data_IF_046377298829
#
_entry.id   IF_046377298829
#
_cell.length_a   1.000
_cell.length_b   1.000
_cell.length_c   1.000
_cell.angle_alpha   90.00
_cell.angle_beta   90.00
_cell.angle_gamma   90.00
#
_symmetry.space_group_name_H-M   'P 1'
#
loop_
_entity.id
_entity.type
_entity.pdbx_description
1 polymer ?
#
# COMPACT_ATOMS: atom_id res chain seq x y z
N UNK A 1 -14.82 28.45 10.93
CA UNK A 1 -15.56 27.67 9.79
C UNK A 1 -14.58 27.79 8.82
N UNK A 2 -13.36 27.79 9.09
CA UNK A 2 -12.34 28.04 7.64
C UNK A 2 -11.52 27.29 7.33
N UNK A 3 -11.79 25.55 7.45
CA UNK A 3 -10.49 24.52 6.78
C UNK A 3 -11.30 24.18 5.37
N UNK A 4 -12.56 24.57 5.01
CA UNK A 4 -12.84 23.72 3.84
C UNK A 4 -12.14 24.59 2.66
N UNK A 5 -11.72 25.92 2.25
CA UNK A 5 -10.56 25.94 1.37
C UNK A 5 -9.64 25.34 1.18
N UNK A 6 -9.18 25.23 1.96
CA UNK A 6 -7.38 24.29 2.03
C UNK A 6 -7.47 22.72 1.64
N UNK A 7 -8.68 22.28 2.28
CA UNK A 7 -8.68 20.86 2.00
C UNK A 7 -9.29 20.54 0.44
N UNK A 8 -9.81 21.74 -0.02
CA UNK A 8 -10.52 21.15 -1.48
C UNK A 8 -9.39 21.79 -2.16
N UNK A 9 -8.84 22.78 -2.11
CA UNK A 9 -7.30 22.58 -2.83
C UNK A 9 -6.03 21.44 -2.81
N UNK A 10 -5.86 21.02 -1.79
CA UNK A 10 -5.29 20.10 -1.35
C UNK A 10 -5.81 19.07 -2.77
N UNK A 11 -7.22 18.64 -2.59
CA UNK A 11 -8.06 17.67 -2.69
C UNK A 11 -7.75 17.96 -4.72
N UNK A 12 -7.70 18.97 -5.34
CA UNK A 12 -8.03 19.00 -6.54
C UNK A 12 -6.63 19.01 -6.59
N UNK A 13 -5.69 19.63 -6.08
CA UNK A 13 -4.59 19.09 -6.35
C UNK A 13 -3.61 17.63 -6.72
N UNK A 14 -4.47 16.54 -5.54
CA UNK A 14 -3.82 15.49 -5.64
C UNK A 14 -4.90 14.88 -6.80
N UNK A 15 -6.09 15.13 -7.19
CA UNK A 15 -7.16 14.43 -8.32
C UNK A 15 -6.31 14.92 -9.73
N UNK A 16 -5.69 15.85 -9.80
CA UNK A 16 -4.60 16.64 -11.23
C UNK A 16 -3.65 15.46 -11.09
N UNK A 17 -2.94 15.46 -9.75
CA UNK A 17 -1.43 14.36 -9.84
C UNK A 17 -2.41 12.97 -10.15
N UNK A 18 -2.78 12.67 -9.86
CA UNK A 18 -3.27 11.24 -9.90
C UNK A 18 -4.91 11.09 -9.82
N UNK A 19 -5.26 10.75 -11.77
CA UNK A 19 -6.37 11.16 -12.17
C UNK A 19 -7.07 9.77 -11.56
N UNK A 20 -6.55 8.92 -11.56
CA UNK A 20 -6.89 7.27 -11.47
C UNK A 20 -6.55 6.79 -10.27
N UNK A 21 -6.98 7.51 -9.13
CA UNK A 21 -6.80 7.52 -7.34
C UNK A 21 -7.90 7.20 -7.12
N UNK A 22 -8.27 6.65 -5.98
CA UNK A 22 -9.41 6.88 -4.97
C UNK A 22 -9.28 8.02 -3.73
N UNK A 23 -10.04 8.00 -3.11
CA UNK A 23 -10.11 9.26 -2.22
C UNK A 23 -10.47 7.30 -0.76
N UNK A 24 -9.56 7.64 0.24
CA UNK A 24 -9.52 6.41 1.43
C UNK A 24 -9.85 7.29 2.59
N UNK A 25 -10.71 7.36 3.56
CA UNK A 25 -10.40 7.50 4.84
C UNK A 25 -9.92 6.17 6.00
N UNK A 26 -9.59 6.28 7.01
CA UNK A 26 -9.42 5.71 7.65
C UNK A 26 -10.42 4.00 7.53
N UNK A 27 -11.82 4.25 7.59
CA UNK A 27 -12.95 3.72 7.56
C UNK A 27 -14.19 3.41 6.35
N UNK A 28 -13.41 4.43 5.59
CA UNK A 28 -14.57 4.58 4.44
C UNK A 28 -16.11 5.18 5.48
N UNK A 29 -15.61 6.12 6.42
CA UNK A 29 -16.80 7.17 7.01
C UNK A 29 -17.19 8.31 6.27
N UNK A 30 -17.78 9.15 7.31
CA UNK A 30 -18.41 10.40 7.12
C UNK A 30 -17.26 11.79 6.07
N UNK A 31 -16.38 11.77 6.64
CA UNK A 31 -14.87 12.69 5.91
C UNK A 31 -14.38 12.31 4.91
N UNK A 32 -14.40 11.11 3.75
CA UNK A 32 -14.46 10.71 2.78
C UNK A 32 -15.03 11.03 2.15
N UNK A 33 -16.49 11.04 2.11
CA UNK A 33 -18.09 11.56 1.56
C UNK A 33 -17.92 13.13 1.61
N UNK A 34 -17.53 13.63 2.93
CA UNK A 34 -17.65 15.05 2.66
C UNK A 34 -16.27 15.97 1.60
N UNK A 35 -15.21 15.53 1.65
CA UNK A 35 -14.50 16.03 0.70
C UNK A 35 -14.94 15.58 -0.48
N UNK A 36 -15.37 13.97 -0.89
CA UNK A 36 -16.26 13.61 -2.85
C UNK A 36 -16.98 15.11 -2.53
N UNK A 37 -17.65 14.96 -1.83
CA UNK A 37 -18.76 16.12 -2.26
C UNK A 37 -18.37 17.60 -2.63
N UNK A 38 -17.58 17.92 -1.60
CA UNK A 38 -16.57 19.35 -2.39
C UNK A 38 -15.85 19.07 -3.54
N UNK A 39 -15.52 18.26 -3.73
CA UNK A 39 -14.64 17.57 -5.06
C UNK A 39 -15.78 17.56 -6.34
N UNK A 40 -16.60 17.33 -6.00
CA UNK A 40 -17.77 17.00 -7.21
C UNK A 40 -18.91 18.65 -7.30
N UNK A 41 -18.98 19.31 -5.82
CA UNK A 41 -19.40 20.64 -5.80
C UNK A 41 -18.45 21.57 -7.12
N UNK A 42 -17.08 21.03 -6.86
CA UNK A 42 -15.93 21.49 -7.60
C UNK A 42 -15.81 20.81 -9.35
N UNK A 43 -16.74 20.00 -9.46
CA UNK A 43 -16.84 19.66 -10.94
C UNK A 43 -16.09 18.23 -10.85
N UNK A 44 -15.45 17.71 -10.03
CA UNK A 44 -14.28 16.69 -10.19
C UNK A 44 -15.32 15.55 -9.01
N UNK A 45 -15.73 14.39 -10.58
CA UNK A 45 -16.12 13.30 -9.68
C UNK A 45 -14.82 12.49 -9.44
N UNK A 46 -15.05 11.88 -8.14
CA UNK A 46 -13.36 11.00 -7.95
C UNK A 46 -13.79 10.24 -6.93
N UNK A 47 -13.74 8.84 -7.36
CA UNK A 47 -14.06 7.72 -6.34
C UNK A 47 -13.66 7.54 -5.16
N UNK A 48 -14.26 6.64 -4.80
CA UNK A 48 -14.56 6.69 -2.87
C UNK A 48 -13.99 5.01 -2.91
N UNK A 49 -13.00 4.36 -1.69
CA UNK A 49 -12.81 3.63 -1.17
C UNK A 49 -14.03 3.08 -0.19
N UNK A 50 -15.26 2.17 -0.75
CA UNK A 50 -15.58 1.76 0.30
C UNK A 50 -14.62 1.02 1.60
N UNK A 51 -15.42 1.21 2.88
CA UNK A 51 -15.02 0.75 4.27
C UNK A 51 -13.47 1.49 4.34
N UNK A 52 -13.21 2.19 3.38
CA UNK A 52 -11.70 2.90 3.67
C UNK A 52 -10.76 1.64 3.85
N UNK A 53 -9.61 2.38 4.19
CA UNK A 53 -8.40 1.93 4.56
C UNK A 53 -8.17 0.50 5.27
N UNK A 54 -9.15 0.00 6.02
CA UNK A 54 -9.32 -1.08 7.05
C UNK A 54 -9.83 -2.26 6.10
N UNK A 55 -10.83 -1.71 4.93
CA UNK A 55 -11.01 -2.80 4.28
C UNK A 55 -10.26 -3.09 2.90
N UNK A 56 -9.90 -1.56 2.11
CA UNK A 56 -7.98 -2.18 2.01
C UNK A 56 -7.21 -3.13 2.36
N UNK A 57 -6.57 -3.10 3.77
CA UNK A 57 -5.58 -3.24 4.65
C UNK A 57 -6.86 -5.39 4.49
N UNK A 58 -7.50 -5.61 4.92
CA UNK A 58 -8.17 -7.00 5.12
C UNK A 58 -8.34 -7.39 3.45
N UNK A 59 -8.28 -7.21 2.14
CA UNK A 59 -8.16 -7.92 1.26
C UNK A 59 -6.81 -7.73 0.86
N UNK A 60 -5.73 -6.71 1.26
CA UNK A 60 -4.79 -6.85 1.21
C UNK A 60 -3.89 -7.91 1.51
N UNK A 61 -4.49 -8.52 2.87
CA UNK A 61 -3.92 -9.51 3.69
C UNK A 61 -4.89 -10.92 3.29
N UNK A 62 -5.70 -10.56 2.65
CA UNK A 62 -6.53 -12.27 2.19
C UNK A 62 -5.77 -12.59 1.46
N UNK A 63 -5.60 -11.61 -0.23
CA UNK A 63 -4.85 -11.66 -1.27
C UNK A 63 -3.55 -12.53 -1.18
N UNK A 64 -2.52 -11.70 -0.13
CA UNK A 64 -1.53 -12.41 0.52
C UNK A 64 -1.42 -14.08 1.10
N UNK A 65 -2.82 -14.28 1.92
CA UNK A 65 -2.71 -15.01 2.32
C UNK A 65 -3.24 -16.56 1.37
N UNK A 66 -4.14 -16.43 0.19
CA UNK A 66 -4.43 -16.66 -0.95
C UNK A 66 -3.58 -17.24 -1.91
N UNK A 67 -2.60 -16.35 -2.20
CA UNK A 67 -0.94 -16.35 -3.39
C UNK A 67 -0.37 -17.20 -2.36
N UNK A 68 -0.07 -17.18 -0.62
CA UNK A 68 1.24 -17.72 -0.40
C UNK A 68 0.55 -19.72 -0.12
N UNK A 69 -0.54 -19.34 0.03
CA UNK A 69 -0.92 -20.76 0.29
C UNK A 69 -1.57 -22.19 -1.55
N UNK A 70 -1.49 -21.05 -2.52
CA UNK A 70 -1.38 -21.32 -3.95
C UNK A 70 -0.04 -21.87 -4.30
N UNK A 71 0.77 -20.53 -3.44
CA UNK A 71 2.15 -21.22 -3.48
C UNK A 71 3.20 -22.91 -3.05
N UNK A 72 3.45 -23.91 -4.00
CA UNK A 72 4.19 -24.67 -3.11
C UNK A 72 4.82 -24.57 -1.95
N UNK A 73 5.37 -24.95 -0.79
CA UNK A 73 6.04 -24.60 0.11
C UNK A 73 7.97 -24.26 -0.48
N UNK A 74 8.32 -25.11 -1.51
CA UNK A 74 9.26 -25.02 -2.14
C UNK A 74 9.74 -23.08 -2.78
N UNK A 75 8.58 -22.84 -3.29
CA UNK A 75 8.69 -21.76 -4.46
C UNK A 75 8.66 -21.00 -3.13
N UNK A 76 7.97 -20.61 -2.62
CA UNK A 76 8.06 -19.58 -1.65
C UNK A 76 9.29 -19.39 -0.49
N UNK A 77 9.84 -20.46 -0.34
CA UNK A 77 11.53 -20.62 0.10
C UNK A 77 12.32 -19.74 -0.83
N UNK A 78 12.40 -19.99 -1.60
CA UNK A 78 12.91 -19.44 -3.44
C UNK A 78 12.47 -17.68 -3.42
N UNK A 79 11.40 -17.44 -3.45
CA UNK A 79 10.68 -16.65 -3.36
C UNK A 79 11.24 -15.25 -2.25
N UNK A 80 10.93 -16.00 -1.15
CA UNK A 80 11.87 -14.75 0.39
C UNK A 80 13.14 -13.64 -0.28
N UNK A 81 13.88 -14.27 -1.01
CA UNK A 81 15.25 -12.96 -1.53
C UNK A 81 15.94 -14.43 -2.33
N UNK A 82 15.03 -14.75 -3.32
CA UNK A 82 15.53 -14.91 -4.66
C UNK A 82 16.80 -14.82 -5.39
N UNK A 83 17.60 -15.20 -5.18
CA UNK A 83 19.03 -14.44 -6.12
C UNK A 83 19.29 -15.35 -7.14
N UNK A 84 19.93 -14.40 -8.21
CA UNK A 84 20.28 -15.18 -9.21
C UNK A 84 21.39 -15.77 -8.70
N UNK A 85 22.49 -16.74 -10.54
CA UNK A 85 23.83 -17.30 -10.17
C UNK A 85 24.74 -15.63 -9.90
N UNK A 86 24.54 -14.65 -10.22
CA UNK A 86 25.27 -13.70 -9.46
C UNK A 86 24.97 -12.75 -8.21
N UNK A 87 24.29 -13.35 -7.28
CA UNK A 87 24.08 -12.82 -6.25
C UNK A 87 22.69 -12.02 -5.79
N UNK A 88 22.02 -11.40 -7.41
CA UNK A 88 21.28 -10.43 -7.58
C UNK A 88 19.89 -11.08 -7.17
N UNK A 89 18.87 -10.08 -6.59
CA UNK A 89 17.62 -10.04 -7.04
C UNK A 89 17.16 -11.05 -8.04
N UNK A 90 16.64 -12.37 -8.16
CA UNK A 90 16.15 -13.31 -9.28
C UNK A 90 14.83 -12.15 -9.67
N UNK A 91 14.21 -12.02 -11.11
CA UNK A 91 13.35 -11.24 -11.66
C UNK A 91 11.88 -11.30 -11.09
N UNK A 92 12.18 -12.41 -10.67
CA UNK A 92 10.30 -13.54 -9.99
C UNK A 92 10.79 -13.25 -8.38
N UNK A 93 12.07 -12.61 -7.51
CA UNK A 93 12.40 -12.64 -6.24
C UNK A 93 11.88 -11.85 -5.64
N UNK A 94 11.02 -11.68 -4.55
CA UNK A 94 10.84 -10.54 -3.36
C UNK A 94 11.95 -10.19 -2.72
N UNK A 95 11.89 -8.85 -2.51
CA UNK A 95 13.02 -8.42 -1.60
C UNK A 95 12.77 -8.08 -0.35
N UNK A 96 11.92 -9.21 1.20
CA UNK A 96 11.62 -9.02 1.95
C UNK A 96 11.81 -7.79 2.88
N UNK A 97 13.15 -8.26 2.85
CA UNK A 97 14.44 -7.42 3.55
C UNK A 97 13.86 -6.05 3.55
N UNK A 98 14.21 -5.48 2.00
CA UNK A 98 14.05 -4.50 1.48
C UNK A 98 12.64 -3.67 2.01
N UNK A 99 11.46 -4.12 2.05
CA UNK A 99 9.95 -4.05 1.90
C UNK A 99 9.91 -3.95 3.34
N UNK A 100 10.76 -4.54 4.05
CA UNK A 100 10.50 -4.26 5.98
C UNK A 100 11.67 -3.38 6.46
N UNK A 101 12.34 -2.58 5.31
CA UNK A 101 13.39 -1.73 5.86
C UNK A 101 14.12 -2.62 6.78
N UNK A 102 14.16 -3.88 6.97
CA UNK A 102 14.91 -4.50 8.01
C UNK A 102 16.66 -5.20 7.12
N UNK A 103 17.44 -5.34 7.78
CA UNK A 103 18.58 -5.98 7.38
C UNK A 103 18.70 -7.41 8.29
N UNK A 104 19.29 -8.57 7.66
CA UNK A 104 19.45 -9.84 8.68
C UNK A 104 20.62 -9.28 9.64
N UNK A 105 20.29 -10.18 10.63
CA UNK A 105 20.80 -10.28 12.07
C UNK A 105 22.24 -9.93 12.06
N UNK A 106 23.27 -10.36 10.94
CA UNK A 106 24.47 -10.12 11.03
C UNK A 106 24.76 -8.66 10.62
N UNK A 107 23.83 -8.31 10.03
CA UNK A 107 24.61 -6.68 9.74
C UNK A 107 24.43 -5.08 10.69
N UNK A 108 23.82 -5.45 11.68
CA UNK A 108 23.99 -4.28 12.95
C UNK A 108 22.04 -3.43 12.45
N UNK A 109 22.14 -2.32 13.07
CA UNK A 109 20.95 -1.06 12.75
C UNK A 109 21.31 -0.83 12.03
N UNK A 110 19.78 -0.94 11.34
CA UNK A 110 19.34 0.13 10.11
C UNK A 110 19.72 1.93 10.21
N UNK A 111 19.81 2.31 9.47
CA UNK A 111 19.89 3.61 9.71
C UNK A 111 18.09 4.23 9.32
N UNK A 112 17.44 3.46 8.88
CA UNK A 112 16.11 4.11 8.42
C UNK A 112 15.27 2.97 9.29
N UNK A 113 14.24 3.76 10.27
CA UNK A 113 12.96 3.15 10.97
C UNK A 113 12.65 1.73 10.08
N UNK A 114 12.36 0.93 10.91
CA UNK A 114 11.30 -0.42 10.24
C UNK A 114 10.31 -0.27 9.86
N UNK A 115 9.87 -0.49 8.89
CA UNK A 115 8.62 -0.31 8.42
C UNK A 115 7.29 -0.61 10.02
N UNK A 116 6.12 -0.29 10.12
CA UNK A 116 5.35 -0.50 10.83
C UNK A 116 4.78 -1.88 10.41
N UNK A 117 4.31 -3.15 10.96
CA UNK A 117 3.92 -4.26 10.15
C UNK A 117 2.78 -4.02 9.34
N UNK A 118 2.01 -3.34 9.21
CA UNK A 118 0.34 -2.79 8.29
C UNK A 118 0.96 -2.11 7.27
N UNK A 119 2.26 -1.53 7.17
CA UNK A 119 3.23 -0.74 5.86
C UNK A 119 3.90 -1.93 4.96
N UNK A 120 4.58 -2.84 5.76
CA UNK A 120 4.87 -4.11 5.49
C UNK A 120 4.18 -4.54 4.73
N UNK A 121 3.08 -5.13 5.05
CA UNK A 121 2.07 -5.80 4.56
C UNK A 121 1.28 -5.35 3.75
N UNK A 122 1.09 -4.09 2.98
CA UNK A 122 0.56 -3.80 2.30
C UNK A 122 1.52 -3.71 1.21
N UNK A 123 2.85 -3.42 1.59
CA UNK A 123 4.02 -3.31 0.47
C UNK A 123 4.32 -4.81 -0.17
N UNK A 124 4.16 -5.92 0.67
CA UNK A 124 4.06 -7.15 0.19
C UNK A 124 3.22 -7.41 -0.77
N UNK A 125 1.72 -7.54 -0.28
CA UNK A 125 0.44 -7.50 -1.09
C UNK A 125 0.64 -7.22 -2.50
N UNK A 126 1.21 -5.76 -2.72
CA UNK A 126 1.27 -5.32 -3.61
C UNK A 126 2.14 -5.90 -4.55
N UNK A 127 3.21 -6.64 -4.15
CA UNK A 127 4.87 -7.14 -4.59
C UNK A 127 4.07 -8.69 -5.50
N UNK A 128 3.21 -9.27 -4.42
CA UNK A 128 2.40 -10.77 -5.30
C UNK A 128 1.64 -10.20 -5.80
N UNK A 129 1.00 -9.08 -6.34
CA UNK A 129 -0.29 -9.26 -7.11
C UNK A 129 0.60 -8.70 -8.50
#
# INVERSE_FOLDING_TARGET
MTCAPAVLRRGLEACARYPHGYLCCARGGQRSHIVQQWLKEAGVDYPLIVGGYKALRQAAIQATDELVQRADRADWRLHRQRQDSTGLLAPDGIDLEGLAHHRGSSFGRTLQDQHPQATFENHLAVSLL
#
